data_IF_689673165529
#
_entry.id   IF_689673165529
#
_cell.length_a   1.000
_cell.length_b   1.000
_cell.length_c   1.000
_cell.angle_alpha   90.00
_cell.angle_beta   90.00
_cell.angle_gamma   90.00
#
_symmetry.space_group_name_H-M   'P 1'
#
loop_
_entity.id
_entity.type
_entity.pdbx_description
1 polymer ?
#
# COMPACT_ATOMS: atom_id res chain seq x y z
N UNK A 1 -22.59 20.71 -28.77
CA UNK A 1 -21.30 20.02 -28.41
C UNK A 1 -20.51 20.17 -27.29
N UNK A 2 -20.85 19.04 -26.57
CA UNK A 2 -20.44 18.75 -25.23
C UNK A 2 -18.94 18.23 -25.03
N UNK A 3 -18.11 18.71 -24.45
CA UNK A 3 -16.86 18.68 -24.68
C UNK A 3 -16.83 17.62 -23.03
N UNK A 4 -16.58 16.12 -24.05
CA UNK A 4 -16.11 14.95 -22.52
C UNK A 4 -14.70 15.39 -22.27
N UNK A 5 -14.70 15.95 -21.22
CA UNK A 5 -13.15 16.40 -20.36
C UNK A 5 -12.77 15.05 -20.35
N UNK A 6 -11.72 14.61 -20.80
CA UNK A 6 -10.61 13.58 -21.15
C UNK A 6 -11.07 13.16 -19.33
N UNK A 7 -11.42 11.84 -18.98
CA UNK A 7 -11.18 10.95 -17.77
C UNK A 7 -9.75 10.79 -17.32
N UNK A 8 -9.23 11.70 -16.78
CA UNK A 8 -7.94 10.85 -16.34
C UNK A 8 -7.52 9.44 -15.65
N UNK A 9 -7.24 8.63 -16.55
CA UNK A 9 -7.12 7.13 -15.91
C UNK A 9 -6.51 7.24 -15.16
N UNK A 10 -6.44 6.45 -13.59
CA UNK A 10 -5.83 5.96 -12.60
C UNK A 10 -5.31 4.76 -12.82
N UNK A 11 -5.07 4.42 -14.11
CA UNK A 11 -4.23 3.06 -14.51
C UNK A 11 -2.86 3.23 -14.33
N UNK A 12 -1.63 3.27 -14.03
CA UNK A 12 -0.65 3.17 -14.06
C UNK A 12 0.15 1.52 -14.87
N UNK A 13 0.62 1.46 -15.77
CA UNK A 13 1.09 0.49 -15.92
C UNK A 13 2.73 -0.04 -15.77
N UNK A 14 2.99 -0.68 -15.10
CA UNK A 14 4.43 -1.27 -15.23
C UNK A 14 4.53 -2.01 -16.25
N UNK A 15 5.86 -1.37 -17.17
CA UNK A 15 6.29 -2.37 -18.41
C UNK A 15 8.13 -2.66 -18.20
N UNK A 16 8.32 -3.69 -18.61
CA UNK A 16 9.82 -4.02 -18.54
C UNK A 16 10.54 -3.58 -19.90
N UNK A 17 11.27 -2.55 -19.80
CA UNK A 17 12.03 -1.42 -21.24
C UNK A 17 12.98 -2.92 -21.98
N UNK A 18 12.79 -2.82 -23.07
CA UNK A 18 13.92 -3.94 -23.66
C UNK A 18 14.20 -5.89 -23.38
N UNK A 19 12.76 -5.81 -22.40
CA UNK A 19 12.43 -6.80 -22.17
C UNK A 19 12.37 -7.82 -23.38
N UNK A 20 12.76 -9.37 -23.56
CA UNK A 20 12.49 -9.96 -24.19
C UNK A 20 10.83 -10.49 -24.15
N UNK A 21 10.35 -10.85 -25.06
CA UNK A 21 8.85 -11.43 -25.00
C UNK A 21 9.10 -12.74 -25.02
N UNK A 22 8.55 -13.71 -23.32
CA UNK A 22 8.62 -14.86 -23.19
C UNK A 22 7.46 -15.08 -22.48
N UNK A 23 7.06 -16.68 -22.69
CA UNK A 23 5.90 -17.00 -22.06
C UNK A 23 6.08 -17.55 -20.67
N UNK A 24 5.26 -17.05 -19.58
CA UNK A 24 5.31 -17.81 -18.69
C UNK A 24 5.55 -19.30 -18.07
N UNK A 25 6.44 -19.37 -17.36
CA UNK A 25 6.23 -21.20 -16.65
C UNK A 25 5.50 -21.16 -15.18
N UNK A 26 4.48 -21.81 -15.28
CA UNK A 26 3.69 -22.12 -14.07
C UNK A 26 4.42 -22.95 -12.89
N UNK A 27 5.19 -22.36 -12.14
CA UNK A 27 5.17 -23.15 -10.63
C UNK A 27 3.94 -23.03 -9.65
N UNK A 28 4.47 -23.95 -8.71
CA UNK A 28 3.46 -24.36 -7.30
C UNK A 28 1.86 -24.25 -7.65
N UNK A 29 1.22 -25.30 -8.41
CA UNK A 29 0.12 -25.65 -8.36
C UNK A 29 -0.98 -25.12 -7.62
N UNK A 30 -2.43 -24.38 -7.46
CA UNK A 30 -3.30 -24.03 -6.63
C UNK A 30 -4.29 -25.36 -6.82
N UNK A 31 -5.18 -25.61 -6.32
CA UNK A 31 -6.17 -26.31 -6.15
C UNK A 31 -7.20 -25.37 -6.57
N UNK A 32 -6.99 -24.22 -6.09
CA UNK A 32 -8.19 -23.39 -6.59
C UNK A 32 -8.58 -22.55 -8.24
N UNK A 33 -9.42 -22.91 -8.72
CA UNK A 33 -9.65 -21.58 -9.96
C UNK A 33 -10.55 -20.61 -10.07
N UNK A 34 -10.16 -20.00 -10.96
CA UNK A 34 -10.90 -18.54 -11.13
C UNK A 34 -11.70 -18.80 -12.50
N UNK A 35 -13.14 -18.24 -12.75
CA UNK A 35 -13.78 -17.89 -13.90
C UNK A 35 -13.76 -16.37 -13.71
N UNK A 36 -13.75 -15.90 -15.14
CA UNK A 36 -14.35 -14.61 -15.71
C UNK A 36 -15.29 -14.87 -16.51
N UNK A 37 -16.90 -14.40 -15.80
CA UNK A 37 -18.05 -14.35 -16.48
C UNK A 37 -18.42 -12.82 -16.98
N UNK A 38 -17.58 -12.91 -17.79
CA UNK A 38 -18.16 -11.12 -18.61
C UNK A 38 -18.91 -11.14 -19.57
N UNK A 39 -20.63 -10.57 -18.95
CA UNK A 39 -21.92 -10.44 -19.40
C UNK A 39 -22.53 -11.54 -19.78
N UNK A 40 -23.58 -11.28 -20.67
CA UNK A 40 -24.58 -12.43 -20.70
C UNK A 40 -24.19 -13.45 -22.08
N UNK A 41 -23.39 -13.17 -22.91
CA UNK A 41 -23.09 -13.98 -23.86
C UNK A 41 -21.60 -15.49 -22.75
N UNK A 42 -22.27 -16.16 -22.58
CA UNK A 42 -21.21 -17.34 -22.41
C UNK A 42 -20.12 -17.61 -23.07
N UNK A 43 -20.31 -17.52 -24.41
CA UNK A 43 -19.10 -17.76 -25.09
C UNK A 43 -18.06 -16.68 -24.59
N UNK A 44 -17.93 -15.15 -24.51
CA UNK A 44 -17.25 -14.69 -23.48
C UNK A 44 -16.78 -15.09 -22.19
N UNK A 45 -17.05 -15.94 -21.57
CA UNK A 45 -16.48 -16.46 -20.60
C UNK A 45 -15.06 -17.08 -20.34
N UNK A 46 -14.45 -16.61 -19.73
CA UNK A 46 -13.22 -17.56 -19.43
C UNK A 46 -13.55 -18.59 -18.44
N UNK A 47 -13.88 -19.55 -18.07
CA UNK A 47 -13.87 -20.85 -17.30
C UNK A 47 -12.31 -21.46 -16.69
N UNK A 48 -13.11 -22.30 -15.71
CA UNK A 48 -11.19 -23.41 -15.05
C UNK A 48 -10.64 -22.58 -15.50
N UNK A 49 -9.70 -21.30 -15.21
CA UNK A 49 -8.61 -20.90 -15.02
C UNK A 49 -7.96 -21.13 -14.35
N UNK A 50 -6.36 -22.34 -14.49
CA UNK A 50 -5.89 -22.61 -13.02
C UNK A 50 -5.31 -21.59 -12.51
N UNK A 51 -4.77 -21.57 -11.11
CA UNK A 51 -3.93 -20.82 -10.00
C UNK A 51 -2.90 -21.36 -9.81
N UNK A 52 -1.68 -20.72 -9.43
CA UNK A 52 -0.19 -21.03 -9.04
C UNK A 52 0.15 -20.04 -8.32
N UNK A 53 0.93 -20.39 -7.40
CA UNK A 53 1.84 -19.66 -6.08
C UNK A 53 2.93 -18.95 -6.83
N UNK A 54 3.50 -18.91 -7.77
CA UNK A 54 4.43 -18.61 -8.68
C UNK A 54 4.20 -18.72 -10.03
N UNK A 55 4.66 -17.47 -10.74
CA UNK A 55 4.93 -17.37 -12.34
C UNK A 55 5.90 -17.46 -12.75
N UNK A 56 7.06 -17.94 -13.19
CA UNK A 56 8.26 -17.47 -13.37
C UNK A 56 8.86 -16.73 -15.24
N UNK A 57 8.86 -16.26 -15.80
CA UNK A 57 9.43 -16.16 -16.77
C UNK A 57 10.60 -15.58 -16.93
N UNK A 58 11.27 -16.71 -17.54
CA UNK A 58 12.64 -17.09 -17.84
C UNK A 58 13.17 -15.84 -18.74
N UNK A 59 14.31 -15.55 -18.62
CA UNK A 59 15.48 -14.81 -19.43
C UNK A 59 14.37 -13.58 -20.17
N UNK A 60 13.75 -12.84 -19.57
CA UNK A 60 13.43 -11.36 -19.44
C UNK A 60 14.08 -10.38 -19.95
N UNK A 61 15.35 -10.61 -18.84
CA UNK A 61 16.31 -9.86 -19.86
C UNK A 61 17.82 -11.14 -20.42
N UNK A 62 18.93 -10.99 -20.50
CA UNK A 62 19.93 -11.97 -21.05
C UNK A 62 20.23 -12.02 -19.13
N UNK A 63 19.72 -13.43 -19.11
CA UNK A 63 20.55 -13.80 -17.67
C UNK A 63 19.43 -13.64 -16.48
N UNK A 64 18.28 -12.94 -16.52
CA UNK A 64 17.79 -12.54 -15.66
C UNK A 64 16.06 -12.60 -15.85
N UNK A 65 15.53 -13.86 -14.84
CA UNK A 65 14.35 -14.10 -14.69
C UNK A 65 13.76 -13.10 -14.24
N UNK A 66 11.93 -13.28 -14.22
CA UNK A 66 11.49 -12.45 -13.16
C UNK A 66 10.47 -13.38 -12.94
N UNK A 67 10.22 -13.70 -11.41
CA UNK A 67 9.13 -14.44 -10.79
C UNK A 67 7.78 -13.46 -10.52
N UNK A 68 6.64 -13.68 -10.74
CA UNK A 68 5.56 -13.48 -9.68
C UNK A 68 5.27 -14.21 -8.95
N UNK A 69 5.07 -13.85 -7.47
CA UNK A 69 3.99 -14.58 -6.66
C UNK A 69 3.18 -13.45 -5.90
N UNK A 70 2.57 -14.57 -5.09
CA UNK A 70 1.58 -13.81 -3.93
C UNK A 70 1.83 -13.79 -2.17
N UNK A 71 2.11 -12.86 -2.05
CA UNK A 71 2.17 -12.34 -0.25
C UNK A 71 1.27 -11.84 0.25
N UNK A 72 0.27 -12.31 1.50
CA UNK A 72 -0.40 -11.44 2.68
C UNK A 72 -1.45 -10.75 0.99
N UNK A 73 -2.05 -11.32 0.32
CA UNK A 73 -2.85 -10.16 -0.38
C UNK A 73 -2.27 -9.09 -1.21
N UNK A 74 -0.82 -9.15 -1.57
CA UNK A 74 -0.42 -8.62 -2.20
C UNK A 74 0.42 -9.44 -3.56
N UNK A 75 0.85 -8.36 -4.46
CA UNK A 75 1.17 -9.15 -5.61
C UNK A 75 2.84 -8.68 -5.68
N UNK A 76 3.94 -10.04 -5.72
CA UNK A 76 5.27 -9.58 -5.30
C UNK A 76 6.02 -10.07 -6.52
N UNK A 77 7.30 -9.13 -6.86
CA UNK A 77 7.87 -9.94 -8.06
C UNK A 77 9.57 -9.86 -8.08
N UNK A 78 10.32 -11.02 -8.30
CA UNK A 78 11.70 -10.61 -8.18
C UNK A 78 12.35 -10.60 -9.31
N UNK A 79 13.49 -10.20 -9.57
CA UNK A 79 14.36 -10.51 -10.53
C UNK A 79 15.81 -11.09 -10.42
N UNK A 80 15.50 -12.24 -10.78
CA UNK A 80 16.35 -13.67 -10.45
C UNK A 80 17.38 -13.31 -11.31
N UNK A 81 18.56 -12.95 -11.04
CA UNK A 81 19.75 -12.46 -11.92
C UNK A 81 21.12 -13.89 -11.94
N UNK A 82 21.40 -14.34 -12.92
CA UNK A 82 22.22 -15.32 -12.62
C UNK A 82 23.25 -15.13 -12.41
N UNK A 83 24.53 -15.70 -12.13
CA UNK A 83 25.87 -15.91 -12.28
C UNK A 83 26.31 -15.03 -13.77
N UNK A 84 27.22 -14.13 -13.40
CA UNK A 84 27.80 -13.12 -14.16
C UNK A 84 26.74 -12.10 -15.26
N UNK A 85 25.23 -12.30 -15.28
CA UNK A 85 24.49 -11.77 -15.99
C UNK A 85 24.90 -10.35 -15.28
N UNK A 86 24.28 -8.91 -16.07
CA UNK A 86 24.47 -7.77 -15.69
C UNK A 86 22.70 -7.15 -15.18
N UNK A 87 22.76 -7.09 -14.39
CA UNK A 87 21.35 -6.55 -13.82
C UNK A 87 21.51 -4.97 -14.12
N UNK A 88 22.49 -4.49 -14.51
CA UNK A 88 22.25 -2.87 -15.29
C UNK A 88 21.11 -2.82 -16.34
N UNK A 89 20.83 -3.87 -17.04
CA UNK A 89 19.82 -4.61 -18.47
C UNK A 89 18.53 -4.40 -17.75
N UNK A 90 18.32 -4.08 -16.47
CA UNK A 90 16.65 -4.08 -15.67
C UNK A 90 16.31 -2.55 -15.75
N UNK A 91 15.53 -2.29 -16.61
CA UNK A 91 14.64 -1.03 -17.15
C UNK A 91 13.41 -1.09 -16.77
N UNK A 92 12.56 -0.44 -15.73
CA UNK A 92 11.31 -0.21 -15.31
C UNK A 92 10.86 1.28 -15.85
N UNK A 93 9.53 0.63 -16.56
CA UNK A 93 8.56 1.99 -16.89
C UNK A 93 7.40 2.10 -16.48
N UNK A 94 6.88 3.32 -15.69
CA UNK A 94 5.53 3.20 -15.43
C UNK A 94 4.41 4.08 -16.42
N UNK A 95 3.84 3.72 -17.29
CA UNK A 95 3.19 4.09 -18.17
C UNK A 95 1.68 4.77 -17.46
N UNK A 96 1.35 5.67 -17.69
CA UNK A 96 0.24 6.83 -17.17
C UNK A 96 0.72 7.16 -15.49
N UNK A 97 1.93 7.28 -15.39
CA UNK A 97 2.23 8.06 -14.42
C UNK A 97 2.38 9.28 -15.13
N UNK A 98 2.06 10.43 -14.14
CA UNK A 98 2.33 11.26 -14.03
C UNK A 98 3.69 12.23 -13.91
N UNK A 99 4.12 11.32 -12.53
CA UNK A 99 5.29 11.70 -12.07
C UNK A 99 6.28 10.53 -11.40
N UNK A 100 7.25 10.72 -11.67
CA UNK A 100 8.35 9.59 -10.64
C UNK A 100 9.36 9.73 -10.24
N UNK A 101 9.67 9.70 -9.12
CA UNK A 101 10.44 10.73 -8.18
C UNK A 101 11.03 9.79 -7.23
N UNK A 102 12.41 10.22 -6.53
CA UNK A 102 12.84 9.29 -5.29
C UNK A 102 11.42 10.14 -4.30
N UNK A 103 11.70 9.22 -3.16
CA UNK A 103 11.30 10.17 -1.83
C UNK A 103 12.57 10.12 -0.54
N UNK A 104 12.13 10.98 0.16
CA UNK A 104 13.50 11.49 1.24
C UNK A 104 13.98 10.18 1.94
N UNK A 105 13.51 9.33 1.73
CA UNK A 105 14.19 7.59 2.06
C UNK A 105 14.74 7.02 0.95
N UNK A 106 14.99 7.25 -0.15
CA UNK A 106 15.51 6.31 -1.30
C UNK A 106 13.80 5.71 -1.96
N UNK A 107 12.55 5.71 -1.19
CA UNK A 107 11.87 4.46 -1.89
C UNK A 107 11.31 5.69 -3.34
N UNK A 108 10.59 4.91 -4.07
CA UNK A 108 10.34 5.65 -5.44
C UNK A 108 8.90 5.78 -5.17
N UNK A 109 8.46 6.93 -5.66
CA UNK A 109 7.25 7.28 -5.60
C UNK A 109 6.41 7.61 -7.16
N UNK A 110 5.65 6.87 -7.38
CA UNK A 110 5.13 6.84 -8.89
C UNK A 110 3.77 7.67 -8.77
N UNK A 111 3.07 8.46 -9.39
CA UNK A 111 2.33 9.15 -9.13
C UNK A 111 1.22 9.35 -10.58
N UNK A 112 0.19 8.97 -10.51
CA UNK A 112 -1.13 8.83 -11.70
C UNK A 112 -2.43 9.96 -10.60
N UNK A 113 -3.00 10.67 -11.45
CA UNK A 113 -4.17 11.61 -11.36
C UNK A 113 -3.89 12.21 -9.71
N UNK A 114 -2.74 13.17 -9.30
CA UNK A 114 -2.25 13.29 -7.86
C UNK A 114 -2.48 12.60 -7.08
N UNK A 115 -2.24 10.62 -7.16
CA UNK A 115 -2.04 9.67 -6.09
C UNK A 115 -0.67 9.17 -6.39
N UNK A 116 -0.14 8.63 -5.20
CA UNK A 116 1.05 8.47 -5.40
C UNK A 116 1.36 6.63 -4.83
N UNK A 117 1.60 5.88 -5.81
CA UNK A 117 2.37 5.32 -5.05
C UNK A 117 3.57 4.74 -4.80
N UNK A 118 4.35 4.17 -3.55
CA UNK A 118 5.11 4.10 -2.92
C UNK A 118 5.51 2.32 -3.49
N UNK A 119 6.84 2.40 -3.49
CA UNK A 119 7.47 1.13 -3.70
C UNK A 119 8.94 1.61 -2.66
N UNK A 120 9.14 0.70 -1.70
CA UNK A 120 10.27 0.34 -0.64
C UNK A 120 11.14 0.32 -1.52
N UNK A 121 12.63 0.60 -0.95
CA UNK A 121 13.96 0.65 -1.13
C UNK A 121 13.94 -0.99 -1.85
N UNK A 122 14.20 -1.48 -3.10
CA UNK A 122 14.56 -2.68 -3.31
C UNK A 122 15.19 -3.49 -2.05
N UNK A 123 14.83 -4.21 -2.28
CA UNK A 123 15.95 -5.66 -1.12
C UNK A 123 16.67 -6.34 -2.23
N UNK A 124 17.97 -6.05 -2.07
CA UNK A 124 18.92 -7.35 -3.33
C UNK A 124 19.56 -8.24 -2.09
N UNK A 125 19.30 -9.39 -2.04
CA UNK A 125 20.39 -10.29 -1.80
C UNK A 125 20.80 -11.61 -2.30
N UNK A 126 21.90 -12.29 -2.27
CA UNK A 126 22.21 -13.74 -1.81
C UNK A 126 21.99 -14.63 -1.02
N UNK A 127 21.87 -15.66 -1.57
CA UNK A 127 21.34 -17.14 -0.85
C UNK A 127 23.15 -17.73 -0.64
N UNK A 128 23.42 -17.74 0.18
CA UNK A 128 24.71 -18.50 0.70
C UNK A 128 24.37 -19.78 1.64
N UNK A 129 24.52 -21.01 1.48
CA UNK A 129 23.92 -21.76 2.34
C UNK A 129 22.67 -21.88 3.46
N UNK A 130 21.47 -21.06 2.38
CA UNK A 130 20.36 -20.89 2.70
C UNK A 130 20.13 -19.37 3.74
N UNK A 131 21.10 -18.77 3.60
CA UNK A 131 21.28 -17.95 4.23
C UNK A 131 21.49 -16.51 3.69
N UNK A 132 20.28 -15.79 3.51
CA UNK A 132 20.18 -14.88 3.28
C UNK A 132 21.64 -13.71 2.95
N UNK A 133 22.51 -12.85 2.71
CA UNK A 133 22.71 -12.11 2.81
C UNK A 133 23.18 -10.89 1.78
N UNK A 134 22.47 -9.60 2.20
CA UNK A 134 22.12 -8.14 1.45
C UNK A 134 22.91 -8.10 0.98
N UNK A 135 22.50 -7.62 -0.19
CA UNK A 135 23.56 -6.34 -1.08
C UNK A 135 22.81 -5.08 -1.34
N UNK A 136 23.73 -3.94 -1.07
CA UNK A 136 22.94 -2.80 -0.77
C UNK A 136 22.21 -2.79 -2.08
N UNK A 137 20.66 -1.82 -2.05
CA UNK A 137 20.30 -1.42 -3.74
C UNK A 137 19.11 -0.17 -3.44
N UNK A 138 18.98 0.88 -4.19
CA UNK A 138 18.40 1.78 -4.54
C UNK A 138 18.05 2.04 -5.93
N UNK A 139 17.10 2.62 -6.37
CA UNK A 139 16.54 3.14 -7.37
C UNK A 139 17.64 4.19 -8.20
N UNK A 140 17.76 4.17 -9.20
CA UNK A 140 17.94 5.30 -10.34
C UNK A 140 17.25 5.70 -11.02
N UNK A 141 17.17 7.24 -11.32
CA UNK A 141 15.97 7.78 -12.63
C UNK A 141 16.27 7.98 -13.21
N UNK A 142 16.56 7.41 -14.34
CA UNK A 142 17.28 8.48 -15.68
C UNK A 142 16.25 9.10 -16.26
N UNK A 143 17.29 10.17 -16.88
CA UNK A 143 16.21 11.25 -17.53
C UNK A 143 15.34 11.43 -18.42
N UNK A 144 14.86 10.37 -18.77
CA UNK A 144 13.69 9.37 -19.77
C UNK A 144 12.57 8.79 -18.59
N UNK A 145 12.53 8.54 -17.29
CA UNK A 145 11.99 8.33 -16.76
C UNK A 145 12.21 7.24 -16.52
N UNK A 146 13.05 6.54 -17.15
CA UNK A 146 12.72 5.03 -17.00
C UNK A 146 13.45 4.79 -15.54
N UNK A 147 13.34 3.47 -14.60
CA UNK A 147 13.80 3.59 -13.42
C UNK A 147 14.54 2.07 -12.93
N UNK A 148 15.89 2.18 -12.62
CA UNK A 148 16.78 1.12 -12.73
C UNK A 148 17.35 1.08 -11.27
N UNK A 149 18.20 0.05 -10.91
CA UNK A 149 18.57 -0.29 -9.95
C UNK A 149 20.33 0.00 -9.33
N UNK A 150 20.87 0.76 -8.66
CA UNK A 150 22.01 0.32 -8.55
C UNK A 150 21.97 -0.07 -7.56
N UNK A 151 23.27 -0.80 -7.26
CA UNK A 151 23.38 -2.29 -6.33
C UNK A 151 25.08 -1.83 -6.01
N UNK A 152 25.30 -2.07 -4.47
CA UNK A 152 26.14 -2.16 -3.64
C UNK A 152 27.68 -3.31 -4.23
N UNK A 153 28.36 -3.82 -3.94
CA UNK A 153 29.39 -4.89 -4.23
C UNK A 153 28.94 -6.29 -3.70
N UNK A 154 28.93 -7.14 -4.36
CA UNK A 154 28.32 -8.35 -4.58
C UNK A 154 28.85 -9.71 -5.51
N UNK A 155 28.77 -10.75 -4.78
CA UNK A 155 29.64 -12.08 -5.74
C UNK A 155 29.10 -12.00 -7.03
N UNK A 156 29.57 -11.91 -8.15
CA UNK A 156 29.33 -12.23 -9.71
C UNK A 156 28.64 -13.06 -9.69
N UNK A 157 29.70 -14.35 -9.09
CA UNK A 157 30.05 -15.77 -9.53
C UNK A 157 28.51 -16.96 -8.94
N UNK A 158 27.97 -15.57 -7.91
CA UNK A 158 26.89 -16.38 -7.42
C UNK A 158 25.46 -15.65 -7.46
N UNK A 159 24.48 -16.27 -8.01
CA UNK A 159 22.87 -15.57 -8.08
C UNK A 159 22.77 -14.50 -6.68
N UNK A 160 21.94 -13.40 -7.44
CA UNK A 160 21.62 -12.34 -7.03
C UNK A 160 19.94 -12.15 -7.24
N UNK A 161 19.50 -12.02 -6.17
CA UNK A 161 17.64 -11.50 -6.36
C UNK A 161 17.27 -10.08 -6.16
N UNK A 162 16.89 -9.88 -6.89
CA UNK A 162 16.11 -8.58 -6.73
C UNK A 162 14.57 -8.40 -6.33
N UNK A 163 14.16 -7.78 -5.16
CA UNK A 163 12.66 -8.05 -4.89
C UNK A 163 12.47 -6.28 -4.34
N UNK A 164 12.07 -6.12 -5.59
CA UNK A 164 10.99 -4.08 -5.66
C UNK A 164 9.94 -4.46 -4.26
N UNK A 165 9.53 -3.83 -3.33
CA UNK A 165 8.55 -4.01 -2.52
C UNK A 165 7.30 -3.09 -3.13
N UNK A 166 6.00 -2.76 -3.27
CA UNK A 166 5.06 -2.02 -3.49
C UNK A 166 4.11 -2.17 -2.51
N UNK A 167 4.51 0.09 -2.60
CA UNK A 167 3.33 -0.26 -0.93
C UNK A 167 2.61 0.87 -1.39
N UNK A 168 1.17 -0.02 -1.68
CA UNK A 168 0.12 0.63 -2.02
C UNK A 168 -0.51 1.93 -1.03
N UNK A 169 -0.73 3.10 -1.69
CA UNK A 169 -1.15 4.40 -0.32
C UNK A 169 -2.29 3.85 -0.10
N UNK A 170 -3.03 3.59 0.87
CA UNK A 170 -4.49 3.32 1.18
C UNK A 170 -5.04 4.34 1.17
N UNK A 171 -6.24 4.61 1.06
CA UNK A 171 -7.39 5.84 1.61
C UNK A 171 -7.87 5.44 2.93
N UNK A 172 -7.62 6.62 3.92
CA UNK A 172 -8.83 6.27 4.95
C UNK A 172 -9.34 7.26 4.64
N UNK A 173 -10.74 7.15 5.01
CA UNK A 173 -12.13 8.08 4.52
C UNK A 173 -12.87 7.80 3.92
N UNK A 174 -14.26 8.27 3.65
CA UNK A 174 -15.57 8.08 3.44
C UNK A 174 -15.95 8.73 2.59
N UNK A 175 -17.14 9.14 1.91
CA UNK A 175 -17.65 9.47 0.77
C UNK A 175 -18.08 11.04 1.21
N UNK A 176 -17.30 12.07 2.41
CA UNK A 176 -17.62 13.38 2.86
C UNK A 176 -16.51 13.84 3.20
N UNK A 177 -15.76 14.61 3.63
CA UNK A 177 -14.80 15.63 4.56
C UNK A 177 -14.48 14.50 5.60
N UNK A 178 -13.22 14.26 5.05
CA UNK A 178 -12.43 13.76 6.13
C UNK A 178 -10.73 14.11 6.59
N UNK A 179 -10.38 14.55 7.57
CA UNK A 179 -9.60 15.08 7.95
C UNK A 179 -8.36 14.67 9.34
N UNK A 180 -7.69 13.83 8.81
CA UNK A 180 -6.51 13.67 9.86
C UNK A 180 -5.74 14.69 10.42
N UNK A 181 -5.79 14.85 11.57
CA UNK A 181 -5.77 16.20 12.78
C UNK A 181 -3.80 15.43 13.03
N UNK A 182 -3.63 14.39 13.43
CA UNK A 182 -2.85 13.86 13.79
C UNK A 182 -2.09 12.39 13.99
N UNK A 183 -0.69 12.38 13.86
CA UNK A 183 -0.11 10.60 13.42
C UNK A 183 0.89 10.81 14.41
N UNK A 184 0.60 9.45 14.96
CA UNK A 184 1.71 8.96 16.05
C UNK A 184 2.47 7.39 15.72
N UNK A 185 3.18 7.10 16.02
CA UNK A 185 4.44 5.88 15.49
C UNK A 185 4.35 5.47 17.10
N UNK A 186 4.29 4.24 17.08
CA UNK A 186 4.40 3.46 19.10
C UNK A 186 4.02 2.13 18.99
N UNK A 187 5.03 1.17 19.53
CA UNK A 187 5.35 -0.28 19.17
C UNK A 187 5.12 -1.09 18.43
N UNK A 188 5.58 -0.52 17.22
CA UNK A 188 4.60 -0.92 16.03
C UNK A 188 3.51 -0.89 14.93
N UNK A 189 3.47 0.12 15.61
CA UNK A 189 1.52 0.40 15.29
C UNK A 189 1.80 1.80 14.75
N UNK A 190 0.79 2.41 13.68
CA UNK A 190 0.58 4.21 13.00
C UNK A 190 -0.84 4.19 13.70
N UNK A 191 -1.06 5.31 14.87
CA UNK A 191 -2.04 5.70 15.13
C UNK A 191 -2.60 7.14 14.50
N UNK A 192 -3.62 7.17 13.85
CA UNK A 192 -4.23 8.45 13.30
C UNK A 192 -5.39 9.24 14.29
N UNK A 193 -5.44 10.63 14.12
CA UNK A 193 -6.87 10.79 14.72
C UNK A 193 -7.22 12.11 13.99
N UNK A 194 -8.61 12.39 14.07
CA UNK A 194 -8.82 13.69 13.09
C UNK A 194 -10.82 13.62 13.12
N UNK A 195 -11.33 14.24 12.25
CA UNK A 195 -12.35 14.09 12.25
C UNK A 195 -12.94 13.67 10.90
N UNK A 196 -14.57 13.14 10.90
CA UNK A 196 -14.76 12.55 9.47
C UNK A 196 -15.97 13.09 9.69
N UNK A 197 -16.55 13.97 8.54
CA UNK A 197 -17.78 13.99 8.13
C UNK A 197 -18.85 13.04 7.15
N UNK A 198 -17.86 11.58 7.24
CA UNK A 198 -18.51 10.01 6.42
C UNK A 198 -18.98 9.37 6.93
N UNK A 199 -20.29 9.37 6.58
CA UNK A 199 -20.91 8.03 7.18
C UNK A 199 -20.78 6.49 6.94
N UNK A 200 -19.90 6.62 5.99
CA UNK A 200 -18.83 5.17 5.69
C UNK A 200 -17.38 5.30 5.84
N UNK A 201 -17.40 6.72 6.57
CA UNK A 201 -15.70 5.75 7.07
C UNK A 201 -15.23 4.68 7.45
N UNK A 202 -14.31 3.63 7.21
CA UNK A 202 -13.44 2.90 7.35
C UNK A 202 -13.43 2.44 8.84
N UNK A 203 -14.85 1.56 9.98
CA UNK A 203 -14.58 0.57 11.08
C UNK A 203 -13.55 -0.47 11.02
N UNK A 204 -13.06 -0.67 12.29
CA UNK A 204 -12.70 -2.00 12.46
C UNK A 204 -12.55 -2.40 13.89
N UNK A 205 -12.91 -3.30 14.50
CA UNK A 205 -13.25 -3.68 15.53
C UNK A 205 -13.98 -2.55 16.81
N UNK A 206 -14.51 -1.22 16.25
CA UNK A 206 -15.14 -0.53 16.74
C UNK A 206 -15.74 -0.09 18.42
N UNK A 207 -15.77 0.80 18.98
CA UNK A 207 -16.42 1.59 19.98
C UNK A 207 -17.79 1.59 19.62
N UNK A 208 -17.79 2.68 18.47
CA UNK A 208 -18.52 3.34 17.81
C UNK A 208 -18.27 3.09 16.09
N UNK A 209 -19.11 2.40 15.44
CA UNK A 209 -19.44 1.86 14.43
C UNK A 209 -19.78 2.85 13.22
N UNK A 210 -20.79 3.69 13.95
CA UNK A 210 -21.40 5.07 12.69
C UNK A 210 -21.06 5.86 13.67
N UNK A 211 -21.02 7.30 12.96
CA UNK A 211 -21.46 8.78 13.57
C UNK A 211 -22.49 8.72 14.44
N UNK A 212 -22.68 9.30 15.49
CA UNK A 212 -23.76 10.07 16.23
C UNK A 212 -23.98 11.37 15.87
N UNK A 213 -23.03 12.24 15.26
CA UNK A 213 -23.56 13.76 14.72
C UNK A 213 -23.50 13.76 13.09
N UNK A 214 -23.04 15.15 12.93
CA UNK A 214 -22.68 15.72 11.59
C UNK A 214 -21.10 15.60 11.29
N UNK A 215 -20.77 15.45 12.06
CA UNK A 215 -18.68 15.36 12.30
C UNK A 215 -18.61 14.81 13.11
N UNK A 216 -17.98 13.70 13.60
CA UNK A 216 -17.24 12.91 14.63
C UNK A 216 -16.14 12.69 14.75
N UNK A 217 -15.17 12.55 15.53
CA UNK A 217 -13.76 12.33 16.03
C UNK A 217 -13.49 11.13 15.20
N UNK A 218 -12.44 10.38 14.97
CA UNK A 218 -12.03 9.36 14.68
C UNK A 218 -10.75 8.78 14.92
N UNK A 219 -10.15 7.89 15.42
CA UNK A 219 -8.91 6.97 15.84
C UNK A 219 -9.18 5.60 14.98
N UNK A 220 -8.24 5.74 14.51
CA UNK A 220 -7.78 4.78 13.78
C UNK A 220 -6.20 4.40 13.77
N UNK A 221 -6.12 2.93 14.33
CA UNK A 221 -4.28 2.46 14.29
C UNK A 221 -4.55 1.21 13.16
N UNK A 222 -3.45 1.26 12.60
CA UNK A 222 -3.00 0.71 11.55
C UNK A 222 -1.59 -0.14 12.15
N UNK A 223 -1.19 -1.29 11.69
CA UNK A 223 0.11 -2.12 11.35
C UNK A 223 1.11 -0.96 11.16
N UNK A 224 2.17 -1.22 11.77
CA UNK A 224 3.69 -0.32 11.31
C UNK A 224 3.92 -0.17 9.86
N UNK A 225 3.71 -1.11 9.06
CA UNK A 225 4.09 -1.01 7.41
C UNK A 225 2.74 -0.47 6.92
N UNK A 226 1.83 -0.04 7.44
CA UNK A 226 0.27 0.73 6.88
C UNK A 226 -0.16 -0.04 6.52
N UNK A 227 -0.26 -1.51 6.33
CA UNK A 227 -1.22 -2.42 5.07
C UNK A 227 -2.39 -2.76 6.03
N UNK A 228 -2.21 -3.36 7.31
CA UNK A 228 -3.55 -3.50 8.32
C UNK A 228 -4.33 -2.26 8.88
N UNK A 229 -5.46 -2.19 8.58
CA UNK A 229 -6.42 -1.47 10.00
C UNK A 229 -6.45 -2.29 10.54
N UNK A 230 -5.85 -2.13 12.14
CA UNK A 230 -6.11 -3.15 13.52
C UNK A 230 -7.32 -2.57 13.80
N UNK A 231 -7.89 -1.09 14.21
CA UNK A 231 -8.54 -0.79 14.78
C UNK A 231 -9.00 0.69 14.52
N UNK A 232 -10.15 0.84 14.23
CA UNK A 232 -10.60 2.35 13.87
C UNK A 232 -12.19 2.27 14.48
N UNK A 233 -12.27 3.63 15.32
CA UNK A 233 -13.80 3.75 15.21
C UNK A 233 -14.23 5.46 15.45
N UNK A 234 -15.34 5.75 15.03
CA UNK A 234 -16.03 6.99 15.43
C UNK A 234 -15.85 7.07 17.00
N UNK A 235 -15.86 8.33 17.46
CA UNK A 235 -15.62 8.92 18.65
C UNK A 235 -16.55 10.38 18.68
N UNK A 236 -18.12 10.38 19.27
CA UNK A 236 -18.96 11.42 18.95
C UNK A 236 -19.97 11.35 20.03
N UNK A 237 -21.19 12.30 19.90
CA UNK A 237 -22.22 12.43 20.12
C UNK A 237 -23.03 13.29 19.38
N UNK A 238 -24.23 13.68 19.36
CA UNK A 238 -25.62 13.96 18.14
C UNK A 238 -24.63 15.18 17.39
N UNK A 239 -23.74 16.16 18.40
CA UNK A 239 -22.84 17.47 17.58
C UNK A 239 -21.81 17.48 16.63
N UNK A 240 -21.13 18.43 16.58
CA UNK A 240 -19.80 18.37 16.31
C UNK A 240 -18.93 17.56 17.31
N UNK A 241 -17.75 17.20 16.80
CA UNK A 241 -16.87 16.30 17.42
C UNK A 241 -15.59 16.22 16.69
N UNK A 242 -14.18 16.48 17.58
CA UNK A 242 -12.67 16.34 16.53
C UNK A 242 -11.68 15.85 17.36
N UNK A 243 -10.62 15.20 17.20
CA UNK A 243 -9.63 14.92 17.65
C UNK A 243 -8.40 16.25 17.20
N UNK A 244 -7.91 16.82 17.85
CA UNK A 244 -6.59 17.91 17.80
C UNK A 244 -5.21 17.48 18.67
N UNK A 245 -5.27 16.30 19.31
CA UNK A 245 -4.28 15.77 19.72
C UNK A 245 -4.22 14.22 20.19
N UNK A 246 -2.97 13.80 20.05
CA UNK A 246 -2.96 12.25 20.21
C UNK A 246 -1.52 11.65 20.51
N UNK A 247 -1.66 10.78 21.42
CA UNK A 247 -0.44 10.67 22.32
C UNK A 247 -0.63 9.20 22.97
N UNK A 248 0.38 8.08 22.72
CA UNK A 248 0.49 6.54 23.08
C UNK A 248 1.38 6.30 23.66
N UNK A 249 1.40 6.31 25.30
CA UNK A 249 2.00 5.53 26.40
C UNK A 249 3.22 4.96 25.80
N UNK A 250 4.00 3.66 26.60
CA UNK A 250 4.88 2.69 26.38
C UNK A 250 3.94 1.33 26.52
N UNK A 251 2.63 1.14 27.38
CA UNK A 251 1.96 -0.03 27.77
C UNK A 251 1.42 0.10 26.43
N UNK A 252 0.81 0.88 25.86
CA UNK A 252 -0.23 0.87 23.99
C UNK A 252 -1.37 1.91 24.56
N UNK A 253 -1.73 2.56 25.79
CA UNK A 253 -2.69 2.85 26.04
C UNK A 253 -3.06 4.49 24.92
N UNK A 254 -3.95 4.88 24.40
CA UNK A 254 -3.78 6.16 24.00
C UNK A 254 -4.75 7.21 24.21
N UNK A 255 -4.39 8.77 24.20
CA UNK A 255 -4.78 9.67 24.87
C UNK A 255 -5.15 10.79 23.80
N UNK A 256 -6.33 10.82 23.62
CA UNK A 256 -6.84 11.90 22.72
C UNK A 256 -7.11 13.14 23.60
N UNK A 257 -6.66 14.61 22.98
CA UNK A 257 -7.46 15.59 23.20
C UNK A 257 -8.20 16.14 22.00
N UNK A 258 -9.52 16.85 22.33
CA UNK A 258 -9.84 17.49 21.49
C UNK A 258 -11.21 18.54 21.81
N UNK A 259 -11.89 18.49 20.77
CA UNK A 259 -13.22 19.58 20.77
C UNK A 259 -14.69 18.44 20.94
N UNK A 260 -15.33 18.98 21.85
CA UNK A 260 -16.42 18.44 21.88
C UNK A 260 -18.07 19.50 21.82
N UNK A 261 -18.55 19.61 20.58
CA UNK A 261 -20.48 20.10 21.10
C UNK A 261 -21.38 19.48 21.77
N UNK A 262 -20.89 17.50 22.01
CA UNK A 262 -21.97 17.28 21.55
C UNK A 262 -22.81 16.81 23.41
N UNK A 263 -23.57 17.40 24.13
CA UNK A 263 -24.42 17.09 25.72
C UNK A 263 -24.07 15.65 25.81
N UNK A 264 -24.16 14.69 24.92
CA UNK A 264 -24.30 13.09 24.83
C UNK A 264 -22.93 12.64 24.56
N UNK A 265 -21.57 13.44 24.41
CA UNK A 265 -20.30 12.46 24.57
C UNK A 265 -19.93 11.62 24.92
N UNK A 266 -19.88 10.58 24.73
CA UNK A 266 -19.53 9.19 25.03
C UNK A 266 -18.50 9.30 26.44
N UNK A 267 -19.10 9.32 27.51
CA UNK A 267 -17.85 8.76 28.73
C UNK A 267 -18.59 7.41 29.91
N UNK A 268 -17.11 7.36 30.48
CA UNK A 268 -17.56 6.44 31.02
C UNK A 268 -17.50 6.60 32.64
N UNK A 269 -18.23 5.50 33.40
CA UNK A 269 -18.56 6.28 34.88
C UNK A 269 -17.18 6.61 35.29
N UNK A 270 -17.59 7.95 36.35
CA UNK A 270 -16.21 8.26 36.81
C UNK A 270 -15.11 9.63 36.57
N UNK A 271 -15.86 9.55 35.06
CA UNK A 271 -15.34 10.40 34.39
C UNK A 271 -15.62 12.20 35.20
N UNK A 272 -14.64 13.12 34.77
CA UNK A 272 -15.13 14.67 35.90
C UNK A 272 -15.61 15.26 35.47
N UNK A 273 -16.44 15.58 34.46
CA UNK A 273 -17.36 15.89 33.71
C UNK A 273 -17.48 14.65 33.00
N UNK A 274 -19.01 14.91 32.71
CA UNK A 274 -19.84 14.03 32.03
C UNK A 274 -20.98 14.42 30.45
N UNK A 275 -20.85 15.91 31.10
CA UNK A 275 -22.02 16.62 30.35
C UNK A 275 -20.91 17.85 29.39
N UNK A 276 -21.21 18.10 28.20
CA UNK A 276 -20.80 19.45 27.34
C UNK A 276 -22.43 20.49 27.91
N UNK A 277 -22.21 21.17 29.14
CA UNK A 277 -23.36 22.02 29.30
C UNK A 277 -23.10 23.48 28.79
N UNK A 278 -22.10 23.71 28.71
CA UNK A 278 -21.21 25.00 28.05
C UNK A 278 -21.30 26.13 29.28
N UNK A 279 -21.39 25.72 30.37
CA UNK A 279 -21.59 26.54 31.77
C UNK A 279 -22.46 27.50 31.77
#
# INVERSE_FOLDING_TARGET
>A
MKDRAAKTSMTVALAFRGASPVTPIEEAPLSGRVHYLRGADARQWTTDVPTFERLRYKNVYPGIDVVFYGTDRQLEYDFVVAPHADPAAIALTFRGADSIRAGAGGDLIVSAAGRGMMHKLPAAYQDRGGRRVPVAASYAIASDGAVTFELGDYDRSSPLTIDPMIVLSRFLGGTDSDIAKRVVARNGFVYLAGETCSADFPTQGAFQNARSGLCDAFISKFSGDGTQLVYSTYLGGTSTDYANGLAVDAAGAIYVAGYTASIDFPTTPGAFDRTCDNG
#
